data_IF_318857335022
#
_entry.id   IF_318857335022
#
_cell.length_a   1.000
_cell.length_b   1.000
_cell.length_c   1.000
_cell.angle_alpha   90.00
_cell.angle_beta   90.00
_cell.angle_gamma   90.00
#
_symmetry.space_group_name_H-M   'P 1'
#
loop_
_entity.id
_entity.type
_entity.pdbx_description
1 polymer ?
#
# COMPACT_ATOMS: atom_id res chain seq x y z
N UNK A 1 -33.84 110.42 22.17
CA UNK A 1 -34.34 109.51 23.11
C UNK A 1 -34.50 108.24 22.42
N UNK A 2 -33.61 107.43 21.71
CA UNK A 2 -34.16 106.07 20.79
C UNK A 2 -34.33 105.22 21.33
N UNK A 3 -35.58 104.42 21.60
CA UNK A 3 -35.62 103.08 22.14
C UNK A 3 -34.83 101.85 21.84
N UNK A 4 -33.51 101.90 22.50
CA UNK A 4 -32.63 100.67 21.67
C UNK A 4 -31.69 100.20 23.18
N UNK A 5 -32.38 100.67 24.32
CA UNK A 5 -32.15 99.71 25.86
C UNK A 5 -33.44 98.66 25.86
N UNK A 6 -32.48 97.27 26.06
CA UNK A 6 -33.19 96.25 26.12
C UNK A 6 -33.41 96.51 27.30
N UNK A 7 -34.87 96.06 27.93
CA UNK A 7 -34.91 95.68 28.91
C UNK A 7 -34.57 94.84 29.59
N UNK A 8 -34.43 95.22 30.51
CA UNK A 8 -32.71 94.10 31.35
C UNK A 8 -33.37 93.12 31.70
N UNK A 9 -34.45 92.93 31.87
CA UNK A 9 -35.86 91.96 32.62
C UNK A 9 -36.09 90.93 30.86
N UNK A 10 -36.01 91.36 29.66
CA UNK A 10 -35.57 91.08 28.74
C UNK A 10 -34.48 89.77 28.35
N UNK A 11 -33.35 90.65 28.71
CA UNK A 11 -32.04 90.12 28.08
C UNK A 11 -31.87 89.40 29.69
N UNK A 12 -32.38 89.15 31.09
CA UNK A 12 -32.05 88.04 31.71
C UNK A 12 -33.08 86.82 31.76
N UNK A 13 -34.21 87.34 31.22
CA UNK A 13 -34.77 85.88 30.66
C UNK A 13 -34.29 85.35 29.40
N UNK A 14 -34.21 86.03 28.64
CA UNK A 14 -33.49 85.92 27.24
C UNK A 14 -31.83 84.68 27.43
N UNK A 15 -31.17 85.05 28.63
CA UNK A 15 -30.37 84.47 28.73
C UNK A 15 -30.44 83.39 29.48
N UNK A 16 -31.25 83.02 30.50
CA UNK A 16 -32.00 81.34 31.42
C UNK A 16 -32.55 80.87 30.35
N UNK A 17 -33.56 81.38 29.58
CA UNK A 17 -33.71 80.62 27.89
C UNK A 17 -32.69 80.00 27.22
N UNK A 18 -31.67 80.44 27.04
CA UNK A 18 -30.28 80.57 26.30
C UNK A 18 -29.47 79.48 27.34
N UNK A 19 -29.01 79.88 28.36
CA UNK A 19 -28.53 78.44 29.03
C UNK A 19 -29.51 77.28 29.37
N UNK A 20 -30.76 77.22 29.68
CA UNK A 20 -31.39 76.08 29.52
C UNK A 20 -31.26 75.27 28.12
N UNK A 21 -31.43 76.00 27.25
CA UNK A 21 -31.31 75.52 25.49
C UNK A 21 -29.67 75.30 25.52
N UNK A 22 -28.48 75.84 25.53
CA UNK A 22 -27.45 75.28 25.89
C UNK A 22 -27.19 73.76 27.00
N UNK A 23 -27.51 73.64 27.72
CA UNK A 23 -27.44 73.07 28.53
C UNK A 23 -28.11 71.71 28.16
N UNK A 24 -29.24 71.82 27.83
CA UNK A 24 -30.47 70.55 26.56
C UNK A 24 -29.50 69.89 25.94
N UNK A 25 -28.81 71.15 24.89
CA UNK A 25 -28.02 70.48 23.43
C UNK A 25 -26.84 69.99 24.30
N UNK A 26 -26.00 70.38 25.23
CA UNK A 26 -24.97 69.63 25.30
C UNK A 26 -24.81 68.47 26.22
N UNK A 27 -25.75 68.28 27.62
CA UNK A 27 -26.33 67.36 28.05
C UNK A 27 -26.96 65.85 26.87
N UNK A 28 -27.79 66.30 26.01
CA UNK A 28 -28.66 64.97 24.93
C UNK A 28 -28.29 65.40 23.72
N UNK A 29 -27.51 66.27 22.88
CA UNK A 29 -27.77 65.86 21.54
C UNK A 29 -26.01 65.97 21.29
N UNK A 30 -25.15 66.37 21.64
CA UNK A 30 -23.38 66.12 21.91
C UNK A 30 -23.64 64.81 22.34
N UNK A 31 -24.21 63.85 22.92
CA UNK A 31 -23.42 62.37 23.59
C UNK A 31 -23.84 61.51 22.39
N UNK A 32 -25.48 62.26 21.79
CA UNK A 32 -25.74 61.65 20.64
C UNK A 32 -25.11 61.54 19.26
N UNK A 33 -24.41 62.36 19.26
CA UNK A 33 -23.63 62.71 18.04
C UNK A 33 -22.51 61.98 18.00
N UNK A 34 -21.97 62.22 19.40
CA UNK A 34 -20.68 61.66 19.42
C UNK A 34 -20.58 59.86 19.28
N UNK A 35 -21.59 59.32 19.85
CA UNK A 35 -21.91 57.87 19.60
C UNK A 35 -22.46 57.10 17.97
N UNK A 36 -22.86 58.29 17.40
CA UNK A 36 -22.98 57.81 16.19
C UNK A 36 -21.54 58.14 15.44
N UNK A 37 -20.85 59.03 15.38
CA UNK A 37 -19.54 58.90 15.11
C UNK A 37 -18.67 58.08 15.61
N UNK A 38 -19.07 57.67 16.57
CA UNK A 38 -18.04 56.63 16.94
C UNK A 38 -18.64 55.19 16.62
N UNK A 39 -19.88 54.97 16.55
CA UNK A 39 -19.80 53.31 15.66
C UNK A 39 -19.56 53.56 14.12
N UNK A 40 -19.92 54.83 13.41
CA UNK A 40 -19.15 54.66 12.27
C UNK A 40 -18.03 54.76 12.21
N UNK A 41 -17.29 54.80 13.02
CA UNK A 41 -15.25 55.11 12.89
C UNK A 41 -15.44 53.50 13.18
N UNK A 42 -16.05 52.79 14.00
CA UNK A 42 -15.88 51.31 14.57
C UNK A 42 -16.55 50.22 13.55
N UNK A 43 -17.61 50.71 12.96
CA UNK A 43 -17.61 49.81 11.98
C UNK A 43 -17.49 49.68 10.69
N UNK A 44 -16.40 51.09 10.02
CA UNK A 44 -15.36 50.94 9.10
C UNK A 44 -13.75 50.70 9.32
N UNK A 45 -13.84 51.05 10.22
CA UNK A 45 -12.29 51.03 10.80
C UNK A 45 -11.86 49.36 11.46
N UNK A 46 -13.07 48.83 12.32
CA UNK A 46 -12.57 47.70 12.97
C UNK A 46 -13.88 46.71 11.72
N UNK A 47 -14.54 47.12 10.75
CA UNK A 47 -14.61 46.58 9.65
C UNK A 47 -13.77 46.21 8.50
N UNK A 48 -12.44 47.36 8.67
CA UNK A 48 -11.54 47.01 7.62
C UNK A 48 -10.43 45.95 8.60
N UNK A 49 -10.34 46.08 10.20
CA UNK A 49 -9.46 44.95 10.29
C UNK A 49 -9.72 43.90 10.41
N UNK A 50 -11.25 43.17 10.64
CA UNK A 50 -11.56 42.40 10.57
C UNK A 50 -11.81 41.89 8.83
N UNK A 51 -12.05 42.33 7.98
CA UNK A 51 -11.69 42.12 6.82
C UNK A 51 -10.15 41.18 6.60
N UNK A 52 -9.20 42.13 6.47
CA UNK A 52 -7.73 41.78 6.63
C UNK A 52 -7.21 40.47 7.50
N UNK A 53 -7.84 40.86 8.88
CA UNK A 53 -7.67 39.55 9.76
C UNK A 53 -8.24 38.06 9.22
N UNK A 54 -9.19 38.27 8.61
CA UNK A 54 -10.13 37.44 7.64
C UNK A 54 -9.24 36.46 6.32
N UNK A 55 -8.90 38.07 5.85
CA UNK A 55 -7.96 37.60 4.57
C UNK A 55 -6.60 36.86 4.94
N UNK A 56 -5.87 37.46 6.12
CA UNK A 56 -4.63 37.03 6.24
C UNK A 56 -4.95 35.01 6.66
N UNK A 57 -6.04 34.93 7.26
CA UNK A 57 -6.44 33.91 8.14
C UNK A 57 -6.62 32.91 7.29
N UNK A 58 -7.67 32.77 6.08
CA UNK A 58 -7.69 32.28 4.72
C UNK A 58 -6.15 32.06 4.50
N UNK A 59 -5.42 32.92 3.84
CA UNK A 59 -4.17 32.97 2.93
C UNK A 59 -3.12 31.78 4.02
N UNK A 60 -3.31 31.95 5.78
CA UNK A 60 -2.71 30.81 6.15
C UNK A 60 -2.93 29.94 5.80
N UNK A 61 -4.41 29.41 6.28
CA UNK A 61 -4.89 28.43 5.78
C UNK A 61 -4.74 27.64 5.07
N UNK A 62 -4.99 28.45 3.57
CA UNK A 62 -4.49 27.87 2.24
C UNK A 62 -3.20 27.32 2.17
N UNK A 63 -1.99 28.29 2.71
CA UNK A 63 -0.67 27.91 2.48
C UNK A 63 -0.89 26.36 3.69
N UNK A 64 -1.12 26.50 4.75
CA UNK A 64 -1.47 25.19 5.42
C UNK A 64 -1.43 23.95 4.90
N UNK A 65 -2.82 24.05 3.85
CA UNK A 65 -3.92 23.05 2.81
C UNK A 65 -2.83 22.64 1.86
N UNK A 66 -2.07 23.57 1.15
CA UNK A 66 -1.23 23.41 -0.07
C UNK A 66 0.26 22.38 0.69
N UNK A 67 0.88 22.87 2.07
CA UNK A 67 1.76 22.35 2.60
C UNK A 67 1.51 20.92 3.26
N UNK A 68 0.45 20.56 3.20
CA UNK A 68 -0.41 18.95 3.62
C UNK A 68 -0.58 18.25 2.68
N UNK A 69 -0.83 19.00 1.32
CA UNK A 69 -1.35 18.47 -0.23
C UNK A 69 -0.32 17.73 -0.44
N UNK A 70 1.13 18.76 -0.34
CA UNK A 70 2.30 18.33 -1.18
C UNK A 70 3.03 16.76 -0.01
N UNK A 71 3.02 17.10 1.13
CA UNK A 71 3.10 16.41 2.38
C UNK A 71 2.86 14.87 1.75
N UNK A 72 1.27 14.75 1.67
CA UNK A 72 0.43 13.88 1.17
C UNK A 72 0.83 13.06 0.02
N UNK A 73 1.12 13.90 -0.75
CA UNK A 73 1.49 13.32 -2.07
C UNK A 73 3.03 12.68 -2.18
N UNK A 74 3.98 13.35 -0.99
CA UNK A 74 4.93 13.22 -1.20
C UNK A 74 5.14 11.43 -0.19
N UNK A 75 4.47 11.47 1.02
CA UNK A 75 4.08 10.19 1.45
C UNK A 75 3.35 8.74 0.94
N UNK A 76 2.35 9.46 -0.52
CA UNK A 76 2.01 8.33 -1.82
C UNK A 76 2.92 8.10 -2.35
N UNK A 77 4.03 9.24 -2.71
CA UNK A 77 4.84 8.86 -4.05
C UNK A 77 5.80 7.40 -2.88
N UNK A 78 6.18 7.92 -1.74
CA UNK A 78 6.87 7.12 -0.94
C UNK A 78 6.98 5.51 -0.87
N UNK A 79 5.38 5.35 -0.54
CA UNK A 79 4.41 3.86 -0.23
C UNK A 79 4.61 3.55 -1.42
N UNK A 80 4.13 4.19 -2.33
CA UNK A 80 4.12 3.37 -3.89
C UNK A 80 5.48 3.13 -4.49
N UNK A 81 6.39 3.62 -3.91
CA UNK A 81 8.23 2.99 -4.52
C UNK A 81 8.60 2.03 -3.65
N UNK A 82 8.40 2.37 -2.45
CA UNK A 82 8.25 1.05 -1.37
C UNK A 82 7.49 -0.27 -1.68
N UNK A 83 6.57 -0.20 -1.98
CA UNK A 83 5.63 -0.95 -2.40
C UNK A 83 6.34 -1.92 -3.58
N UNK A 84 6.46 -1.27 -4.57
CA UNK A 84 7.43 -1.38 -5.82
C UNK A 84 8.41 -2.47 -5.27
N UNK A 85 9.33 -1.50 -4.82
CA UNK A 85 10.72 -2.37 -3.96
C UNK A 85 10.97 -3.17 -3.31
N UNK A 86 9.44 -3.51 -2.70
CA UNK A 86 9.20 -4.46 -1.82
C UNK A 86 8.84 -6.28 -2.56
N UNK A 87 7.75 -5.25 -3.70
CA UNK A 87 7.03 -6.12 -4.78
C UNK A 87 7.66 -7.54 -5.42
N UNK A 88 9.30 -6.37 -5.56
CA UNK A 88 10.44 -6.52 -6.88
C UNK A 88 11.35 -7.86 -5.84
N UNK A 89 11.35 -7.53 -4.77
CA UNK A 89 12.70 -8.42 -3.65
C UNK A 89 11.96 -8.95 -3.64
N UNK A 90 9.66 -9.60 -3.20
CA UNK A 90 9.57 -10.89 -2.89
C UNK A 90 9.29 -11.43 -4.26
N UNK A 91 9.12 -10.90 -5.17
CA UNK A 91 9.01 -11.90 -6.34
C UNK A 91 10.49 -12.49 -6.87
N UNK A 92 11.71 -11.80 -6.42
CA UNK A 92 12.85 -12.51 -7.05
C UNK A 92 13.03 -13.27 -5.75
N UNK A 93 12.78 -13.25 -4.48
CA UNK A 93 12.70 -14.42 -3.04
C UNK A 93 11.97 -15.88 -3.86
N UNK A 94 10.64 -15.61 -4.03
CA UNK A 94 9.94 -16.21 -4.79
C UNK A 94 10.40 -17.06 -5.94
N UNK A 95 11.01 -16.41 -6.56
CA UNK A 95 11.36 -17.25 -7.76
C UNK A 95 12.66 -18.06 -7.65
N UNK A 96 13.63 -17.67 -6.99
CA UNK A 96 14.81 -18.43 -6.04
C UNK A 96 14.61 -19.64 -5.32
N UNK A 97 13.25 -19.61 -4.59
CA UNK A 97 12.85 -20.85 -3.67
C UNK A 97 12.00 -21.54 -4.90
N UNK A 98 10.95 -21.21 -5.39
CA UNK A 98 10.39 -21.76 -6.87
C UNK A 98 11.84 -22.58 -7.24
N UNK A 99 12.68 -22.13 -7.66
CA UNK A 99 14.04 -22.52 -8.62
C UNK A 99 14.34 -24.05 -7.45
N UNK A 100 15.03 -23.42 -6.43
CA UNK A 100 15.42 -24.72 -5.21
C UNK A 100 14.86 -25.84 -5.13
N UNK A 101 13.05 -25.46 -5.09
CA UNK A 101 12.21 -26.43 -4.82
C UNK A 101 11.66 -27.72 -6.05
N UNK A 102 11.75 -26.77 -7.52
CA UNK A 102 12.24 -27.32 -8.57
C UNK A 102 13.40 -28.33 -8.59
N UNK A 103 14.52 -28.18 -8.25
CA UNK A 103 15.48 -28.80 -8.33
C UNK A 103 15.84 -29.82 -7.63
N UNK A 104 15.32 -29.89 -6.50
CA UNK A 104 14.96 -30.81 -5.25
C UNK A 104 14.01 -31.66 -5.41
N UNK A 105 13.17 -31.39 -6.16
CA UNK A 105 12.06 -32.16 -7.08
C UNK A 105 12.32 -32.91 -7.88
N UNK A 106 13.82 -32.46 -8.72
CA UNK A 106 13.88 -33.22 -10.19
C UNK A 106 15.11 -34.09 -9.48
N UNK A 107 15.60 -34.12 -8.48
CA UNK A 107 16.58 -34.45 -7.97
C UNK A 107 16.09 -35.88 -7.49
N UNK A 108 15.17 -35.44 -6.51
CA UNK A 108 13.80 -36.81 -5.85
C UNK A 108 13.86 -37.71 -6.74
N UNK A 109 12.86 -36.64 -7.92
CA UNK A 109 12.37 -37.67 -9.46
C UNK A 109 13.57 -38.79 -9.95
N UNK A 110 14.90 -37.99 -10.33
CA UNK A 110 15.82 -38.81 -10.39
C UNK A 110 16.42 -40.18 -9.77
N UNK A 111 15.97 -39.97 -8.50
CA UNK A 111 16.51 -41.27 -7.64
C UNK A 111 15.38 -42.28 -7.52
N UNK A 112 14.29 -41.92 -7.75
CA UNK A 112 13.14 -42.64 -7.50
C UNK A 112 13.16 -43.41 -9.13
N UNK A 113 13.33 -43.05 -10.25
CA UNK A 113 13.13 -42.83 -11.46
C UNK A 113 14.52 -43.91 -11.72
N UNK A 114 15.60 -44.01 -11.02
CA UNK A 114 16.60 -44.84 -10.75
C UNK A 114 16.14 -45.99 -10.08
N UNK A 115 15.63 -46.00 -9.16
CA UNK A 115 15.12 -47.39 -8.13
C UNK A 115 14.36 -47.85 -9.44
N UNK A 116 13.21 -47.28 -9.90
CA UNK A 116 12.09 -48.08 -10.61
C UNK A 116 12.61 -48.75 -11.74
N UNK A 117 14.18 -48.07 -12.41
CA UNK A 117 14.31 -48.92 -13.36
C UNK A 117 14.75 -50.12 -12.39
N UNK A 118 15.48 -50.65 -11.90
CA UNK A 118 16.18 -51.69 -11.06
C UNK A 118 15.13 -52.58 -10.69
N UNK A 119 14.29 -51.84 -9.88
CA UNK A 119 13.19 -53.09 -10.08
C UNK A 119 12.16 -53.61 -11.33
N UNK A 120 12.02 -52.55 -12.09
CA UNK A 120 11.25 -52.88 -13.31
C UNK A 120 12.44 -54.14 -14.45
N UNK A 121 13.45 -53.46 -14.64
CA UNK A 121 14.48 -55.00 -15.00
C UNK A 121 14.49 -55.92 -14.51
N UNK A 122 14.47 -55.95 -12.75
CA UNK A 122 14.43 -57.11 -12.19
C UNK A 122 13.21 -57.72 -12.59
N UNK A 123 11.87 -57.13 -12.52
CA UNK A 123 10.91 -57.73 -12.87
C UNK A 123 10.44 -58.67 -14.33
N UNK A 124 11.18 -57.53 -15.36
CA UNK A 124 11.57 -58.02 -16.52
C UNK A 124 12.20 -59.14 -16.98
N UNK A 125 13.61 -59.54 -16.33
CA UNK A 125 14.15 -60.82 -16.03
C UNK A 125 13.60 -61.64 -15.86
N UNK A 126 13.17 -61.95 -14.56
CA UNK A 126 12.44 -62.92 -14.40
C UNK A 126 11.16 -63.59 -15.31
N UNK A 127 10.54 -62.31 -15.75
CA UNK A 127 9.01 -62.41 -16.70
C UNK A 127 10.20 -63.43 -18.00
N UNK A 128 11.40 -62.68 -18.41
CA UNK A 128 12.18 -63.66 -19.63
C UNK A 128 12.67 -65.17 -19.47
N UNK A 129 13.33 -65.14 -18.62
CA UNK A 129 13.77 -66.37 -17.55
C UNK A 129 11.91 -67.43 -17.57
N UNK A 130 11.24 -67.00 -17.19
CA UNK A 130 9.84 -67.57 -17.04
C UNK A 130 9.74 -68.15 -18.42
N UNK A 131 9.52 -67.25 -19.24
CA UNK A 131 8.85 -67.39 -20.26
C UNK A 131 9.70 -68.17 -21.23
N UNK A 132 11.09 -68.10 -21.16
CA UNK A 132 11.72 -69.14 -21.87
C UNK A 132 12.27 -70.26 -21.97
N UNK A 133 11.92 -70.74 -20.30
CA UNK A 133 11.41 -71.96 -19.54
C UNK A 133 10.68 -73.10 -19.70
N UNK A 134 9.38 -71.87 -20.05
CA UNK A 134 8.05 -72.28 -21.01
C UNK A 134 8.20 -73.02 -22.07
N UNK A 135 9.01 -71.92 -22.97
CA UNK A 135 9.22 -72.16 -24.93
C UNK A 135 10.04 -73.82 -24.17
N UNK A 136 11.26 -73.37 -23.62
CA UNK A 136 12.17 -74.91 -23.77
C UNK A 136 11.54 -76.14 -23.28
N UNK A 137 10.75 -75.95 -22.30
CA UNK A 137 9.86 -77.07 -21.80
C UNK A 137 8.93 -77.99 -22.48
N UNK A 138 8.24 -76.35 -23.60
CA UNK A 138 7.40 -77.08 -24.76
C UNK A 138 8.03 -78.17 -25.60
N UNK A 139 9.35 -77.75 -26.51
CA UNK A 139 10.26 -77.90 -27.24
C UNK A 139 11.35 -79.31 -27.19
N UNK A 140 11.22 -79.53 -25.54
CA UNK A 140 11.73 -80.67 -24.94
C UNK A 140 10.60 -81.62 -24.80
N UNK A 141 9.77 -81.55 -24.36
CA UNK A 141 8.61 -82.68 -24.26
C UNK A 141 8.36 -82.37 -22.35
N UNK A 142 9.61 -82.28 -21.55
CA UNK A 142 9.25 -81.96 -19.99
C UNK A 142 8.68 -80.75 -19.50
N UNK A 143 8.33 -81.13 -18.17
CA UNK A 143 7.49 -79.66 -17.27
C UNK A 143 9.14 -78.83 -16.92
N UNK A 144 8.70 -77.98 -17.06
CA UNK A 144 10.21 -77.05 -16.55
C UNK A 144 10.49 -76.58 -15.08
N UNK A 145 9.77 -77.43 -14.14
CA UNK A 145 9.96 -77.67 -12.69
C UNK A 145 11.05 -78.45 -12.79
N UNK A 146 12.13 -79.40 -13.64
CA UNK A 146 12.46 -80.30 -13.49
C UNK A 146 14.36 -79.89 -13.76
N UNK A 147 14.50 -78.12 -13.80
CA UNK A 147 15.87 -77.12 -14.50
C UNK A 147 16.24 -76.55 -13.45
N UNK A 148 16.68 -76.59 -12.37
CA UNK A 148 17.46 -76.01 -11.19
C UNK A 148 18.72 -75.91 -12.60
N UNK A 149 19.16 -75.86 -13.31
CA UNK A 149 19.82 -75.55 -14.54
C UNK A 149 20.12 -74.34 -15.41
N UNK A 150 18.61 -74.19 -15.55
CA UNK A 150 17.93 -73.30 -16.59
C UNK A 150 17.87 -71.78 -16.68
N UNK A 151 17.71 -71.50 -14.31
CA UNK A 151 17.69 -70.34 -13.90
C UNK A 151 19.47 -70.24 -13.90
N UNK A 152 20.33 -70.81 -13.24
CA UNK A 152 22.11 -70.43 -12.95
C UNK A 152 22.18 -70.07 -14.46
N UNK A 153 22.10 -70.64 -15.98
CA UNK A 153 22.56 -70.26 -17.08
C UNK A 153 22.43 -69.21 -17.57
N UNK A 154 20.90 -69.02 -17.25
CA UNK A 154 19.88 -67.43 -17.71
C UNK A 154 21.42 -66.26 -16.32
N UNK A 155 21.57 -66.58 -15.65
CA UNK A 155 21.86 -65.87 -14.44
C UNK A 155 23.15 -65.30 -15.00
N UNK A 156 24.15 -66.49 -14.82
CA UNK A 156 25.16 -66.30 -15.70
C UNK A 156 25.18 -65.37 -17.42
N UNK A 157 24.34 -66.11 -18.11
CA UNK A 157 24.37 -64.76 -19.68
C UNK A 157 23.72 -63.49 -19.26
N UNK A 158 23.39 -63.23 -18.29
CA UNK A 158 22.71 -62.08 -17.86
C UNK A 158 23.48 -61.23 -17.36
N UNK A 159 24.40 -61.49 -16.51
CA UNK A 159 25.91 -61.19 -15.45
C UNK A 159 26.84 -60.27 -16.75
N UNK A 160 27.35 -61.37 -17.95
CA UNK A 160 27.88 -61.16 -19.06
C UNK A 160 27.60 -60.14 -20.20
N UNK A 161 26.02 -59.58 -19.82
CA UNK A 161 25.54 -58.90 -20.15
C UNK A 161 25.68 -57.29 -19.78
N UNK A 162 25.35 -57.77 -18.37
CA UNK A 162 25.86 -56.15 -17.39
C UNK A 162 27.17 -55.67 -17.52
N UNK A 163 28.41 -56.49 -17.71
CA UNK A 163 29.61 -56.70 -17.47
C UNK A 163 30.10 -55.70 -19.24
N UNK A 164 29.11 -56.00 -20.12
CA UNK A 164 29.71 -55.43 -21.28
C UNK A 164 28.97 -54.37 -21.44
N UNK A 165 27.71 -53.91 -21.34
CA UNK A 165 27.26 -52.65 -21.32
C UNK A 165 27.79 -52.04 -20.05
N UNK A 166 28.48 -52.19 -19.10
CA UNK A 166 29.15 -51.69 -18.17
C UNK A 166 30.10 -50.75 -18.68
N UNK A 167 31.48 -51.85 -19.84
CA UNK A 167 31.99 -51.86 -20.57
C UNK A 167 31.76 -50.48 -21.96
N UNK A 168 30.96 -50.34 -22.07
CA UNK A 168 30.18 -49.52 -23.14
C UNK A 168 29.67 -48.15 -22.62
N UNK A 169 29.77 -48.36 -21.59
CA UNK A 169 28.76 -46.78 -20.90
C UNK A 169 29.71 -45.64 -20.58
#
# INVERSE_FOLDING_TARGET
>A
MGPLQPDAAELVVGLVVFFLIFGFLGKLVLPRIEKTLAERQDATEGGIERAEAARAEAQRVYEEFQAELSAARHEAAAIRQSATEEGAALLAQLRAEGLEVRDRLVAEAAVQLAADRVLAEAELREDVIRLAGELAGRIIGEPVDTLPRTRAIADEFFAELDTEAAARA
#
